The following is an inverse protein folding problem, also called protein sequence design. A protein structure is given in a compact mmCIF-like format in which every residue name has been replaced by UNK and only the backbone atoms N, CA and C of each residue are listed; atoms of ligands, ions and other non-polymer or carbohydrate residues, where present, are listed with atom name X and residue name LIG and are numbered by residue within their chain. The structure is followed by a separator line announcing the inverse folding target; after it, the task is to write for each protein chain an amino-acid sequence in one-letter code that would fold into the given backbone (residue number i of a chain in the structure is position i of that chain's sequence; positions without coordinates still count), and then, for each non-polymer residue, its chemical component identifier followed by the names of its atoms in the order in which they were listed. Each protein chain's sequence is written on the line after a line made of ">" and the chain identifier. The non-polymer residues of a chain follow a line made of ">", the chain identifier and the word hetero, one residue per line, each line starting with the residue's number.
data_IF_903167871368
#
_entry.id   IF_903167871368
#
_cell.length_a   1.000
_cell.length_b   1.000
_cell.length_c   1.000
_cell.angle_alpha   90.00
_cell.angle_beta   90.00
_cell.angle_gamma   90.00
#
_symmetry.space_group_name_H-M   'P 1'
#
loop_
_entity.id
_entity.type
_entity.pdbx_description
1 polymer ?
#
# COMPACT_ATOMS: atom_id res chain seq x y z
N UNK A 1 15.94 -14.58 -7.56
CA UNK A 1 14.82 -13.67 -8.73
C UNK A 1 14.57 -12.96 -8.62
N UNK A 2 14.68 -12.13 -10.29
CA UNK A 2 14.15 -10.92 -10.77
C UNK A 2 13.32 -10.38 -10.12
N UNK A 3 12.98 -9.61 -9.77
CA UNK A 3 11.41 -8.98 -9.57
C UNK A 3 11.10 -8.45 -11.08
N UNK A 4 10.47 -8.70 -11.57
CA UNK A 4 9.36 -8.70 -12.84
C UNK A 4 8.34 -8.07 -12.54
N UNK A 5 7.85 -7.77 -13.48
CA UNK A 5 6.20 -7.17 -13.75
C UNK A 5 5.05 -8.36 -13.39
N UNK A 6 5.46 -9.42 -14.51
CA UNK A 6 4.97 -10.63 -14.19
C UNK A 6 5.10 -11.09 -13.06
N UNK A 7 5.79 -11.29 -12.24
CA UNK A 7 6.58 -12.34 -11.20
C UNK A 7 5.31 -11.30 -10.39
N UNK A 8 5.35 -9.80 -10.23
CA UNK A 8 4.53 -8.99 -9.25
C UNK A 8 2.89 -9.55 -9.59
N UNK A 9 2.42 -9.31 -10.74
CA UNK A 9 1.40 -9.65 -10.85
C UNK A 9 0.54 -10.84 -10.47
N UNK A 10 1.29 -11.91 -10.84
CA UNK A 10 1.59 -13.73 -10.35
C UNK A 10 1.37 -13.56 -8.81
N UNK A 11 1.90 -13.00 -8.07
CA UNK A 11 1.90 -12.45 -6.12
C UNK A 11 0.70 -11.93 -6.19
N UNK A 12 0.17 -10.50 -6.64
CA UNK A 12 -0.48 -10.08 -6.19
C UNK A 12 -2.06 -10.75 -6.54
N UNK A 13 -2.23 -11.19 -7.69
CA UNK A 13 -3.50 -12.92 -8.16
C UNK A 13 -3.00 -13.90 -6.91
N UNK A 14 -2.00 -14.10 -6.30
CA UNK A 14 -2.28 -15.18 -5.18
C UNK A 14 -2.36 -14.62 -3.86
N UNK A 15 -2.31 -13.00 -3.80
CA UNK A 15 -2.89 -12.47 -2.61
C UNK A 15 -3.90 -12.21 -2.42
N UNK A 16 -4.48 -11.73 -3.49
CA UNK A 16 -5.43 -10.99 -2.77
C UNK A 16 -6.91 -12.11 -2.64
N UNK A 17 -6.78 -13.20 -2.77
CA UNK A 17 -8.35 -14.16 -2.50
C UNK A 17 -7.73 -14.56 -0.87
N UNK A 18 -6.61 -14.25 -0.19
CA UNK A 18 -6.17 -14.36 0.99
C UNK A 18 -6.34 -12.67 2.23
N UNK A 19 -6.84 -11.85 0.94
CA UNK A 19 -7.06 -10.34 2.01
C UNK A 19 -8.16 -9.98 3.54
N UNK A 20 -7.51 -9.95 4.56
CA UNK A 20 -8.36 -9.73 5.09
C UNK A 20 -9.52 -8.59 5.42
N UNK A 21 -8.86 -7.29 4.27
CA UNK A 21 -10.15 -6.50 4.13
C UNK A 21 -9.95 -6.07 2.65
N UNK A 22 -11.26 -5.94 1.90
CA UNK A 22 -10.76 -5.62 0.41
C UNK A 22 -12.07 -4.57 0.49
N UNK A 23 -11.34 -3.66 -0.64
CA UNK A 23 -12.07 -2.35 -0.43
C UNK A 23 -12.41 -2.15 -2.58
N UNK A 24 -13.54 -2.62 -2.31
CA UNK A 24 -14.07 -1.73 -4.25
C UNK A 24 -14.02 -0.48 -4.09
N UNK A 25 -12.94 0.15 -4.91
CA UNK A 25 -13.47 1.88 -5.19
C UNK A 25 -14.23 2.07 -6.53
N UNK A 26 -14.87 2.88 -6.61
CA UNK A 26 -15.71 3.08 -8.03
C UNK A 26 -14.85 4.25 -8.93
N UNK A 27 -15.44 4.27 -10.19
CA UNK A 27 -14.69 5.43 -10.78
C UNK A 27 -15.32 6.90 -10.02
N UNK A 28 -14.65 7.62 -10.12
CA UNK A 28 -14.63 9.06 -9.30
C UNK A 28 -15.38 8.97 -8.17
N UNK A 29 -15.56 8.13 -7.19
CA UNK A 29 -15.36 7.93 -6.27
C UNK A 29 -13.99 7.31 -5.12
N UNK A 30 -13.38 7.80 -4.72
CA UNK A 30 -12.72 6.85 -4.02
C UNK A 30 -12.52 6.63 -2.91
N UNK A 31 -12.56 6.02 -2.22
CA UNK A 31 -12.42 5.31 -0.96
C UNK A 31 -11.74 5.87 0.18
N UNK A 32 -12.27 6.87 0.91
CA UNK A 32 -12.13 7.90 1.65
C UNK A 32 -12.22 7.32 3.41
N UNK A 33 -10.79 7.21 4.02
CA UNK A 33 -10.20 6.59 5.31
C UNK A 33 -9.49 7.83 5.95
N UNK A 34 -9.38 7.60 7.14
CA UNK A 34 -9.55 8.42 8.56
C UNK A 34 -9.21 8.49 9.40
N UNK A 35 -7.81 8.69 10.33
CA UNK A 35 -7.59 7.97 11.59
C UNK A 35 -6.87 6.13 11.25
N UNK A 36 -7.29 5.69 10.50
CA UNK A 36 -6.70 4.38 10.34
C UNK A 36 -6.18 3.83 11.57
N UNK A 37 -6.62 2.37 12.07
CA UNK A 37 -5.42 1.65 12.99
C UNK A 37 -6.17 2.31 14.36
N UNK A 38 -6.69 3.16 14.32
CA UNK A 38 -7.44 3.78 15.83
C UNK A 38 -8.53 2.49 16.01
N UNK A 39 -9.10 1.79 15.19
CA UNK A 39 -10.08 0.82 16.18
C UNK A 39 -9.20 -0.15 16.03
N UNK A 40 -8.25 -0.99 15.88
CA UNK A 40 -7.50 -1.94 15.95
C UNK A 40 -7.25 -2.18 17.46
N UNK A 41 -7.30 -1.36 18.61
CA UNK A 41 -7.13 -1.63 19.72
C UNK A 41 -8.61 -1.97 20.70
N UNK A 42 -9.67 -1.66 19.78
CA UNK A 42 -10.69 -2.26 20.34
C UNK A 42 -11.85 -3.19 19.30
N UNK A 43 -11.53 -3.27 18.36
CA UNK A 43 -11.81 -4.06 17.01
C UNK A 43 -11.12 -4.69 15.77
N UNK A 44 -10.22 -5.45 16.29
CA UNK A 44 -9.09 -6.04 15.27
C UNK A 44 -10.00 -6.29 13.81
N UNK A 45 -11.27 -6.94 13.80
CA UNK A 45 -12.10 -7.10 13.04
C UNK A 45 -12.43 -5.83 12.30
N UNK A 46 -12.53 -4.60 12.74
CA UNK A 46 -13.04 -3.47 12.16
C UNK A 46 -12.55 -3.30 10.56
N UNK A 47 -13.58 -2.98 9.88
CA UNK A 47 -12.72 -2.02 8.34
C UNK A 47 -12.42 -0.66 8.31
N UNK A 48 -11.75 -0.02 9.17
CA UNK A 48 -10.43 0.89 9.68
C UNK A 48 -9.53 0.53 10.79
N UNK A 49 -9.65 -0.89 11.07
CA UNK A 49 -8.61 -1.33 11.78
C UNK A 49 -7.80 -2.56 9.87
N UNK A 50 -6.56 -1.67 9.80
CA UNK A 50 -5.39 -2.23 8.76
C UNK A 50 -4.94 -2.88 9.21
N UNK A 51 -4.93 -3.52 10.19
CA UNK A 51 -3.61 -4.37 11.00
C UNK A 51 -2.30 -3.44 11.85
N UNK A 52 -1.58 -3.86 13.26
CA UNK A 52 -0.99 -3.57 13.62
C UNK A 52 0.35 -4.59 13.70
N UNK A 53 1.22 -4.07 14.23
CA UNK A 53 2.76 -5.05 13.99
C UNK A 53 2.56 -6.29 14.87
N UNK A 54 1.61 -6.55 15.72
CA UNK A 54 1.30 -8.08 16.32
C UNK A 54 0.73 -8.58 15.86
N UNK A 55 -0.15 -8.08 14.35
CA UNK A 55 -1.54 -8.24 13.76
C UNK A 55 -1.45 -8.08 12.63
N UNK A 56 -0.68 -8.21 11.75
CA UNK A 56 -0.78 -7.27 10.19
C UNK A 56 -1.75 -8.02 9.31
N UNK A 57 -2.25 -7.12 8.71
CA UNK A 57 -3.51 -7.44 8.08
C UNK A 57 -2.66 -7.63 6.22
N UNK A 58 -3.71 -8.55 5.05
CA UNK A 58 -3.53 -8.45 3.88
C UNK A 58 -4.95 -6.71 3.50
N UNK A 59 -4.62 -5.66 3.17
CA UNK A 59 -5.88 -5.26 2.94
C UNK A 59 -5.44 -5.01 0.95
N UNK A 60 -6.73 -5.31 0.65
CA UNK A 60 -6.78 -4.65 -0.91
C UNK A 60 -7.64 -4.39 -0.84
N UNK A 61 -7.19 -3.16 -2.22
CA UNK A 61 -8.53 -1.94 -2.54
C UNK A 61 -8.26 -1.96 -4.50
N UNK A 62 -9.25 -2.60 -4.55
CA UNK A 62 -9.69 -2.67 -6.22
C UNK A 62 -9.94 -1.41 -6.43
N UNK A 63 -8.82 -0.74 -7.71
CA UNK A 63 -9.79 0.31 -8.42
C UNK A 63 -10.68 0.00 -9.75
N UNK A 64 -11.12 1.65 -9.35
CA UNK A 64 -12.07 1.47 -10.82
C UNK A 64 -11.19 1.52 -12.47
N UNK A 65 -11.39 0.24 -12.97
CA UNK A 65 -10.74 0.51 -14.23
C UNK A 65 -11.82 0.97 -15.09
N UNK A 66 -11.51 2.61 -15.79
CA UNK A 66 -11.39 2.92 -17.21
C UNK A 66 -11.13 3.82 -16.96
N UNK A 67 -10.22 4.67 -17.83
CA UNK A 67 -9.41 6.07 -18.84
C UNK A 67 -9.57 7.48 -18.01
N UNK A 68 -9.43 7.21 -16.18
CA UNK A 68 -9.48 8.24 -15.57
C UNK A 68 -8.24 7.89 -14.96
N UNK A 69 -7.48 8.74 -14.96
CA UNK A 69 -6.39 8.88 -13.37
C UNK A 69 -6.63 9.11 -12.69
N UNK A 70 -7.53 8.15 -11.66
CA UNK A 70 -8.13 7.93 -11.14
C UNK A 70 -8.01 7.79 -9.29
N UNK A 71 -7.99 8.51 -8.41
CA UNK A 71 -7.57 8.40 -7.14
C UNK A 71 -8.67 7.32 -6.75
N UNK A 72 -8.06 5.67 -6.59
CA UNK A 72 -9.06 4.82 -5.65
C UNK A 72 -8.63 4.87 -4.17
N UNK A 73 -8.04 5.44 -3.92
CA UNK A 73 -7.61 5.13 -1.93
C UNK A 73 -7.42 7.12 -1.47
N UNK A 74 -7.99 7.33 -0.84
CA UNK A 74 -7.66 8.71 0.39
C UNK A 74 -7.37 8.35 1.34
N UNK A 75 -6.01 8.92 2.17
CA UNK A 75 -5.72 8.35 3.55
C UNK A 75 -5.54 9.59 3.89
N UNK A 76 -6.35 10.07 5.30
CA UNK A 76 -5.80 11.26 6.14
C UNK A 76 -5.70 10.91 7.73
N UNK A 77 -5.86 12.11 8.14
CA UNK A 77 -6.14 12.09 9.62
C UNK A 77 -5.14 11.68 10.39
N UNK A 78 -4.73 10.88 11.21
CA UNK A 78 -3.28 10.14 11.90
C UNK A 78 -3.70 8.56 11.98
N UNK A 79 -3.22 7.92 10.50
CA UNK A 79 -3.44 6.69 10.26
C UNK A 79 -2.28 5.89 9.92
N UNK A 80 -2.54 4.61 10.80
CA UNK A 80 -1.65 3.84 10.75
C UNK A 80 -1.94 2.61 10.78
N UNK A 81 -1.06 1.67 9.97
CA UNK A 81 -1.17 0.20 9.98
C UNK A 81 -0.09 -0.74 9.83
N UNK A 82 -0.09 -2.05 9.38
CA UNK A 82 0.74 -2.58 9.71
C UNK A 82 0.72 -4.03 8.41
N UNK A 83 1.12 -4.76 7.51
CA UNK A 83 0.78 -5.73 7.13
C UNK A 83 0.92 -5.63 5.26
N UNK A 84 0.45 -6.43 4.06
CA UNK A 84 0.61 -5.75 2.65
C UNK A 84 -0.51 -4.71 2.24
N UNK A 85 0.00 -3.77 1.68
CA UNK A 85 -1.16 -3.09 1.15
C UNK A 85 -0.97 -3.16 0.02
N UNK A 86 -2.20 -3.73 -0.51
CA UNK A 86 -2.24 -3.77 -2.59
C UNK A 86 -3.37 -2.35 -2.91
N UNK A 87 -2.72 -2.00 -3.87
CA UNK A 87 -3.61 -0.98 -4.42
C UNK A 87 -3.94 -1.05 -6.28
N UNK A 88 -4.78 -1.78 -6.44
CA UNK A 88 -5.15 -1.99 -8.02
C UNK A 88 -5.62 -1.13 -9.04
N UNK A 89 -5.34 -1.25 -10.02
CA UNK A 89 -5.87 -0.07 -10.96
C UNK A 89 -6.31 1.42 -10.22
N UNK A 90 -5.49 2.03 -9.86
CA UNK A 90 -5.66 3.58 -8.84
C UNK A 90 -4.76 3.98 -8.28
N UNK A 91 -4.72 5.34 -7.89
CA UNK A 91 -3.58 5.81 -7.21
C UNK A 91 -4.05 5.83 -5.71
N UNK A 92 -3.41 5.83 -4.97
CA UNK A 92 -4.01 6.47 -3.58
C UNK A 92 -2.84 7.75 -3.06
N UNK A 93 -3.51 8.49 -2.41
CA UNK A 93 -3.38 9.73 -1.63
C UNK A 93 -3.63 9.92 -0.55
N UNK A 94 -2.36 10.19 -0.07
CA UNK A 94 -1.87 10.28 1.71
C UNK A 94 -2.05 11.36 1.88
N UNK A 95 -2.83 12.42 2.81
CA UNK A 95 -2.56 13.42 3.60
C UNK A 95 -2.26 12.92 5.49
N UNK A 96 -2.06 14.39 5.87
CA UNK A 96 -1.49 14.04 7.34
C UNK A 96 -0.83 12.63 7.54
N UNK A 97 -0.79 12.76 9.10
CA UNK A 97 -0.03 11.68 9.37
C UNK A 97 -0.05 10.62 8.68
N UNK A 98 0.62 9.93 8.65
CA UNK A 98 0.51 7.88 7.71
C UNK A 98 1.77 7.07 8.03
N UNK A 99 1.64 6.20 8.92
CA UNK A 99 2.60 5.32 9.12
C UNK A 99 2.43 3.80 8.59
N UNK A 100 3.18 3.16 7.93
CA UNK A 100 2.67 1.82 7.79
C UNK A 100 3.99 1.32 7.75
N UNK A 101 3.83 -0.29 8.21
CA UNK A 101 5.12 -1.20 8.66
C UNK A 101 4.32 -2.21 7.87
N UNK A 102 5.58 -2.66 6.72
CA UNK A 102 5.70 -3.83 5.63
C UNK A 102 5.33 -3.30 4.28
N UNK A 103 4.68 -3.73 3.59
CA UNK A 103 4.60 -3.73 1.58
C UNK A 103 3.77 -3.09 1.14
N UNK A 104 3.34 -1.80 0.57
CA UNK A 104 3.18 -1.26 -0.37
C UNK A 104 3.13 -1.72 -1.66
N UNK A 105 2.03 -2.20 -2.15
CA UNK A 105 2.26 -2.47 -4.15
C UNK A 105 0.85 -1.81 -4.35
N UNK A 106 1.34 -0.98 -5.23
CA UNK A 106 0.33 -0.26 -6.39
C UNK A 106 0.70 -1.08 -7.64
N UNK A 107 -0.27 -1.30 -8.23
CA UNK A 107 -0.38 -1.92 -9.79
C UNK A 107 -1.28 -1.76 -10.53
N UNK A 108 -1.25 -2.47 -11.79
CA UNK A 108 -1.90 -2.16 -13.04
C UNK A 108 -2.46 -0.80 -13.50
N UNK A 109 -3.12 0.38 -14.20
CA UNK A 109 -3.26 1.10 -15.07
C UNK A 109 -3.45 2.35 -14.44
N UNK A 110 -2.79 3.52 -14.54
CA UNK A 110 -2.87 4.71 -13.89
C UNK A 110 -2.42 4.61 -12.59
N UNK A 111 -1.78 4.16 -12.09
CA UNK A 111 -0.99 3.85 -10.81
C UNK A 111 -0.07 4.83 -10.05
N UNK A 112 -0.48 4.82 -8.92
CA UNK A 112 0.62 6.30 -8.31
C UNK A 112 0.37 6.31 -6.46
N UNK A 113 1.18 7.12 -5.95
CA UNK A 113 0.86 7.28 -4.46
C UNK A 113 1.56 8.71 -4.90
N UNK A 114 0.51 9.73 -4.35
CA UNK A 114 0.44 11.15 -4.28
C UNK A 114 0.35 11.69 -2.51
N UNK A 115 1.42 12.14 -1.90
CA UNK A 115 1.52 12.81 -0.77
C UNK A 115 1.12 14.31 -0.70
N UNK A 116 0.41 14.29 0.12
CA UNK A 116 -0.64 15.67 -0.12
C UNK A 116 0.50 16.50 0.87
N UNK A 117 0.82 16.58 1.47
CA UNK A 117 1.83 17.39 2.17
C UNK A 117 0.40 17.64 3.61
N UNK A 118 1.15 18.33 4.56
CA UNK A 118 1.04 18.37 6.14
C UNK A 118 0.95 16.82 7.13
N UNK A 119 1.46 16.54 7.95
CA UNK A 119 1.89 15.66 8.95
C UNK A 119 3.21 14.84 8.30
N UNK A 120 3.54 13.92 9.62
CA UNK A 120 4.74 12.99 8.70
C UNK A 120 4.09 11.95 8.10
N UNK A 121 4.70 11.31 7.24
CA UNK A 121 3.99 10.13 6.21
C UNK A 121 5.64 9.28 6.05
N UNK A 122 5.03 8.03 6.61
CA UNK A 122 6.54 7.14 6.46
C UNK A 122 5.90 5.89 6.34
N UNK A 123 6.49 5.23 5.65
CA UNK A 123 6.37 3.26 4.67
C UNK A 123 7.93 3.08 5.63
N UNK A 124 7.68 2.19 6.69
CA UNK A 124 9.08 1.09 6.99
C UNK A 124 8.75 -0.01 6.25
N UNK A 125 9.60 -0.46 5.66
CA UNK A 125 8.81 -1.91 4.87
C UNK A 125 9.63 -1.72 3.06
N UNK A 126 9.20 -1.99 2.13
CA UNK A 126 9.14 -1.34 0.39
C UNK A 126 7.59 -1.52 -0.11
N UNK A 127 8.22 -0.13 -0.96
CA UNK A 127 7.10 0.30 -1.69
C UNK A 127 7.46 -0.07 -3.05
N UNK A 128 6.27 -0.95 -3.89
CA UNK A 128 6.29 -1.29 -5.36
C UNK A 128 5.13 -0.27 -5.82
N UNK A 129 5.38 -0.18 -7.01
CA UNK A 129 4.65 0.74 -8.33
C UNK A 129 4.87 -0.12 -9.27
N UNK A 130 3.71 -0.22 -10.19
CA UNK A 130 3.96 -1.28 -11.33
C UNK A 130 2.97 -0.32 -12.28
N UNK A 131 3.11 0.20 -13.06
CA UNK A 131 2.36 0.38 -14.30
C UNK A 131 2.19 0.06 -15.08
N UNK A 132 1.42 -0.07 -15.61
CA UNK A 132 0.70 -1.24 -17.32
C UNK A 132 0.17 -0.64 -18.08
N UNK A 133 0.46 0.44 -17.96
CA UNK A 133 -0.13 1.96 -18.92
C UNK A 133 1.02 1.85 -19.54
N UNK A 134 1.09 1.58 -20.70
CA UNK A 134 2.67 1.40 -21.59
C UNK A 134 2.45 3.26 -21.91
N UNK A 135 1.34 4.06 -21.99
CA UNK A 135 1.86 5.67 -22.42
C UNK A 135 1.28 6.32 -20.72
N UNK A 136 1.65 5.08 -19.88
CA UNK A 136 1.67 6.25 -18.85
C UNK A 136 3.32 6.38 -17.88
N UNK A 137 3.78 6.89 -16.89
CA UNK A 137 4.55 6.99 -16.28
C UNK A 137 4.30 6.82 -14.89
N UNK A 138 4.45 5.16 -14.34
CA UNK A 138 4.87 5.07 -12.69
C UNK A 138 5.03 6.07 -12.15
N UNK A 139 4.16 6.99 -11.61
CA UNK A 139 4.61 8.44 -10.40
C UNK A 139 4.44 7.67 -9.18
N UNK A 140 6.02 8.32 -8.63
CA UNK A 140 5.33 8.72 -7.34
C UNK A 140 5.45 10.40 -7.06
N UNK A 141 4.59 11.17 -6.74
CA UNK A 141 4.62 12.23 -6.97
C UNK A 141 4.40 12.98 -5.44
N UNK A 142 5.35 13.42 -5.13
CA UNK A 142 5.21 14.42 -3.60
C UNK A 142 5.06 15.72 -3.97
N UNK A 143 4.13 16.32 -3.55
CA UNK A 143 3.22 18.10 -3.53
C UNK A 143 4.45 18.30 -2.49
N UNK A 144 5.26 18.35 -2.24
CA UNK A 144 6.18 18.61 -0.93
C UNK A 144 5.72 19.92 -0.19
N UNK A 145 4.86 20.08 1.03
CA UNK A 145 5.13 20.40 2.01
C UNK A 145 4.95 19.88 2.85
N UNK A 146 5.68 18.87 3.34
CA UNK A 146 5.94 17.77 4.47
C UNK A 146 6.96 16.99 4.62
N UNK A 147 7.15 16.24 5.13
CA UNK A 147 8.72 15.31 5.42
C UNK A 147 8.29 13.83 5.00
N UNK A 148 8.40 13.70 3.72
CA UNK A 148 7.88 12.15 3.06
C UNK A 148 8.71 11.36 3.34
N UNK A 149 8.79 9.98 3.90
CA UNK A 149 10.17 8.99 4.15
C UNK A 149 9.74 7.95 3.61
N UNK A 150 10.45 7.04 2.73
CA UNK A 150 10.49 5.65 2.33
C UNK A 150 11.57 5.13 2.94
N UNK A 151 11.22 4.32 4.07
CA UNK A 151 12.81 3.88 4.54
C UNK A 151 12.39 1.81 4.26
N UNK A 152 13.36 1.66 3.36
CA UNK A 152 13.57 0.25 3.35
C UNK A 152 13.72 -0.02 5.21
N UNK A 153 13.11 -1.36 4.99
CA UNK A 153 13.07 -1.92 6.61
C UNK A 153 13.02 -3.23 5.90
N UNK A 154 14.18 -4.37 6.37
CA UNK A 154 14.35 -5.72 6.74
C UNK A 154 13.18 -6.31 7.46
N UNK A 155 13.55 -5.53 8.73
CA UNK A 155 12.99 -6.15 10.22
C UNK A 155 11.52 -5.96 10.10
N UNK A 156 10.60 -4.84 9.42
CA UNK A 156 9.36 -5.00 8.98
C UNK A 156 9.09 -5.40 7.96
N UNK A 157 9.87 -5.93 6.98
CA UNK A 157 8.98 -7.42 6.30
C UNK A 157 9.03 -8.89 7.03
N UNK A 158 10.04 -8.88 7.62
CA UNK A 158 10.26 -10.13 8.84
C UNK A 158 9.39 -9.96 9.79
N UNK A 159 8.93 -9.11 10.14
CA UNK A 159 8.20 -8.84 11.18
C UNK A 159 6.18 -9.40 10.65
N UNK A 160 6.55 -8.97 9.06
CA UNK A 160 4.77 -8.81 8.32
C UNK A 160 4.93 -10.69 7.79
N UNK A 161 6.01 -11.09 7.67
CA UNK A 161 6.22 -12.19 6.84
C UNK A 161 5.92 -13.12 8.07
N UNK A 162 6.84 -13.28 9.18
CA UNK A 162 6.38 -13.96 10.61
C UNK A 162 5.14 -14.61 11.08
N UNK A 163 4.56 -13.20 11.31
CA UNK A 163 3.12 -13.02 11.66
C UNK A 163 2.57 -13.28 11.06
N UNK A 164 2.24 -13.52 9.43
CA UNK A 164 1.41 -13.81 8.86
C UNK A 164 1.31 -15.50 8.55
N UNK A 165 2.18 -15.78 8.82
CA UNK A 165 2.90 -17.19 9.08
C UNK A 165 2.74 -17.92 7.42
N UNK A 166 3.45 -17.08 6.74
CA UNK A 166 3.49 -17.54 5.40
C UNK A 166 4.05 -16.75 4.62
N UNK A 167 5.67 -17.42 4.15
CA UNK A 167 6.57 -16.48 3.53
C UNK A 167 6.02 -15.95 2.60
N UNK A 168 5.65 -14.67 2.27
CA UNK A 168 4.48 -14.38 0.75
C UNK A 168 5.92 -13.14 0.05
N UNK A 169 7.08 -13.02 0.75
CA UNK A 169 7.84 -12.11 0.14
C UNK A 169 9.61 -12.49 0.44
N UNK A 170 9.73 -12.52 -0.65
CA UNK A 170 11.73 -12.72 -1.15
C UNK A 170 12.66 -11.99 -1.18
N UNK A 171 13.70 -11.13 -0.37
CA UNK A 171 13.95 -9.91 -0.07
C UNK A 171 15.25 -10.25 -0.57
N UNK A 172 16.12 -9.59 -1.66
CA UNK A 172 16.56 -9.38 -2.77
C UNK A 172 17.90 -8.18 -2.43
N UNK A 173 18.93 -8.29 -1.68
CA UNK A 173 19.63 -7.02 -1.45
C UNK A 173 20.58 -6.89 -3.08
N UNK A 174 20.36 -5.15 -3.19
CA UNK A 174 21.46 -5.18 -4.04
C UNK A 174 23.12 -5.03 -3.48
N UNK A 175 24.08 -5.22 -3.98
CA UNK A 175 25.04 -5.28 -3.51
C UNK A 175 25.82 -4.44 -4.50
N UNK A 176 26.31 -3.05 -4.34
CA UNK A 176 27.45 -2.41 -5.43
C UNK A 176 28.71 -2.99 -5.54
N UNK A 177 28.86 -3.67 -6.80
CA UNK A 177 30.79 -3.50 -7.35
C UNK A 177 31.26 -2.18 -7.53
#
# INVERSE_FOLDING_TARGET
>A
GTLTSRALLDFVAAVIPKADVTISASPGSPHAVADLGSACATDARSDSCWGTTSSPKIVYVGGAPADAAGISLRIGGNSAGAGVLIIENGAAEIGGSFRWYGVVIVTGKNVGIRYLGGGDQQIYGATIVNELNARAAAGFTSNASGNGSLLYSREALDLVQNALSRRLVTVYHWADQ
#
